data_IF_021005080678
#
_entry.id   IF_021005080678
#
_cell.length_a   1.000
_cell.length_b   1.000
_cell.length_c   1.000
_cell.angle_alpha   90.00
_cell.angle_beta   90.00
_cell.angle_gamma   90.00
#
_symmetry.space_group_name_H-M   'P 1'
#
loop_
_entity.id
_entity.type
_entity.pdbx_description
1 polymer ?
#
# COMPACT_ATOMS: atom_id res chain seq x y z
N UNK A 1 22.12 -44.13 -22.42
CA UNK A 1 22.64 -44.38 -23.80
C UNK A 1 21.99 -43.78 -24.43
N UNK A 2 22.02 -41.99 -24.64
CA UNK A 2 22.00 -41.06 -25.47
C UNK A 2 22.66 -39.67 -25.03
N UNK A 3 23.54 -39.39 -26.14
CA UNK A 3 24.86 -39.10 -26.65
C UNK A 3 24.36 -37.68 -27.61
N UNK A 4 24.90 -36.76 -26.78
CA UNK A 4 24.52 -35.15 -27.01
C UNK A 4 25.91 -34.43 -27.48
N UNK A 5 26.38 -34.31 -28.65
CA UNK A 5 27.67 -33.36 -29.11
C UNK A 5 27.26 -31.85 -28.90
N UNK A 6 28.09 -31.52 -28.27
CA UNK A 6 28.11 -29.95 -28.48
C UNK A 6 29.50 -29.89 -29.22
N UNK A 7 28.53 -29.05 -30.44
CA UNK A 7 29.55 -28.43 -31.44
C UNK A 7 29.85 -26.60 -30.97
N UNK A 8 30.81 -26.38 -30.80
CA UNK A 8 31.24 -24.78 -30.68
C UNK A 8 31.42 -24.44 -32.37
N UNK A 9 30.55 -22.83 -32.68
CA UNK A 9 31.15 -22.14 -33.54
C UNK A 9 31.21 -20.90 -33.01
N UNK A 10 31.90 -20.34 -33.74
CA UNK A 10 32.92 -18.79 -33.37
C UNK A 10 31.78 -17.94 -34.83
N UNK A 11 31.46 -16.80 -34.45
CA UNK A 11 31.25 -16.16 -35.68
C UNK A 11 30.07 -15.17 -35.31
N UNK A 12 30.75 -13.70 -35.07
CA UNK A 12 29.75 -12.51 -34.19
C UNK A 12 28.93 -11.80 -35.61
N UNK A 13 27.88 -11.46 -35.06
CA UNK A 13 27.36 -10.20 -35.83
C UNK A 13 26.33 -9.87 -34.69
N UNK A 14 26.58 -8.80 -34.55
CA UNK A 14 25.01 -8.28 -33.16
C UNK A 14 23.94 -7.68 -34.01
N UNK A 15 23.19 -7.99 -33.54
CA UNK A 15 21.60 -7.15 -33.97
C UNK A 15 20.50 -7.69 -32.62
N UNK A 16 20.60 -6.81 -31.63
CA UNK A 16 19.71 -6.74 -30.76
C UNK A 16 17.73 -7.01 -31.15
N UNK A 17 18.01 -7.89 -30.56
CA UNK A 17 16.45 -8.94 -30.46
C UNK A 17 16.35 -9.39 -28.58
N UNK A 18 15.64 -8.48 -28.08
CA UNK A 18 15.08 -9.09 -26.59
C UNK A 18 15.04 -10.85 -26.93
N UNK A 19 15.10 -11.69 -26.75
CA UNK A 19 14.49 -12.76 -26.56
C UNK A 19 14.59 -13.00 -25.06
N UNK A 20 13.78 -13.23 -24.12
CA UNK A 20 12.63 -13.69 -23.47
C UNK A 20 13.84 -15.11 -22.84
N UNK A 21 13.92 -15.52 -22.58
CA UNK A 21 14.70 -17.15 -22.36
C UNK A 21 14.18 -17.70 -20.82
N UNK A 22 13.37 -18.72 -21.32
CA UNK A 22 12.60 -19.13 -20.04
C UNK A 22 13.39 -20.35 -19.83
N UNK A 23 14.28 -20.48 -18.79
CA UNK A 23 15.01 -22.17 -18.03
C UNK A 23 13.62 -22.44 -17.39
N UNK A 24 13.16 -23.09 -17.41
CA UNK A 24 12.19 -24.31 -17.27
C UNK A 24 13.12 -25.52 -16.55
N UNK A 25 13.61 -25.97 -15.25
CA UNK A 25 14.23 -26.78 -15.15
C UNK A 25 12.91 -27.28 -14.21
N UNK A 26 12.42 -29.24 -14.31
CA UNK A 26 11.69 -29.41 -13.89
C UNK A 26 12.51 -30.33 -12.85
N UNK A 27 12.18 -30.18 -11.70
CA UNK A 27 12.54 -31.23 -10.67
C UNK A 27 10.92 -31.31 -10.22
N UNK A 28 10.76 -33.18 -10.23
CA UNK A 28 9.36 -33.31 -9.49
C UNK A 28 9.52 -33.93 -8.04
N UNK A 29 8.75 -32.85 -7.42
CA UNK A 29 8.66 -33.49 -6.12
C UNK A 29 7.60 -31.82 -5.28
N UNK A 30 6.54 -32.54 -5.20
CA UNK A 30 5.43 -32.04 -5.14
C UNK A 30 5.50 -31.13 -3.76
N UNK A 31 5.19 -29.92 -4.40
CA UNK A 31 5.31 -28.39 -3.53
C UNK A 31 4.52 -27.35 -4.60
N UNK A 32 3.56 -26.83 -4.17
CA UNK A 32 3.07 -25.25 -5.18
C UNK A 32 3.93 -24.49 -5.32
N UNK A 33 4.34 -24.34 -6.84
CA UNK A 33 5.25 -23.54 -7.20
C UNK A 33 4.76 -21.79 -6.99
N UNK A 34 5.20 -21.57 -6.01
CA UNK A 34 4.76 -19.91 -5.56
C UNK A 34 6.01 -19.22 -6.33
N UNK A 35 5.25 -19.16 -7.50
CA UNK A 35 5.30 -17.85 -8.55
C UNK A 35 5.97 -16.64 -8.02
N UNK A 36 6.76 -16.28 -7.72
CA UNK A 36 7.15 -15.02 -7.13
C UNK A 36 7.73 -14.23 -7.93
N UNK A 37 6.67 -13.03 -8.66
CA UNK A 37 7.12 -11.98 -9.77
C UNK A 37 7.57 -11.35 -8.64
N UNK A 38 9.15 -10.67 -9.19
CA UNK A 38 9.68 -10.13 -8.54
C UNK A 38 9.76 -8.32 -9.59
N UNK A 39 8.70 -8.07 -9.56
CA UNK A 39 8.67 -6.67 -10.33
C UNK A 39 9.92 -5.85 -10.26
N UNK A 40 10.48 -5.83 -10.98
CA UNK A 40 12.09 -5.11 -11.15
C UNK A 40 10.90 -3.73 -10.83
N UNK A 41 11.29 -2.71 -10.01
CA UNK A 41 10.84 -1.15 -9.51
C UNK A 41 11.40 -0.66 -10.46
N UNK A 42 11.12 -0.11 -11.71
CA UNK A 42 11.12 0.75 -12.57
C UNK A 42 12.02 2.19 -12.51
N UNK A 43 13.73 2.09 -12.69
CA UNK A 43 14.43 2.75 -12.54
C UNK A 43 13.44 4.09 -12.77
N UNK A 44 13.63 5.24 -11.67
CA UNK A 44 13.23 6.45 -11.77
C UNK A 44 13.45 7.13 -13.01
N UNK A 45 12.33 7.55 -13.94
CA UNK A 45 12.42 8.66 -15.17
C UNK A 45 13.14 9.59 -15.15
N UNK A 46 14.61 9.71 -15.34
CA UNK A 46 15.85 10.87 -15.18
C UNK A 46 15.40 12.46 -15.27
N UNK A 47 15.04 12.93 -14.31
CA UNK A 47 14.75 14.61 -14.28
C UNK A 47 15.71 15.51 -15.58
N UNK A 48 14.79 15.65 -16.22
CA UNK A 48 15.41 16.45 -17.22
C UNK A 48 16.81 17.84 -16.81
N UNK A 49 17.48 17.28 -17.92
CA UNK A 49 18.22 18.36 -17.65
C UNK A 49 17.92 19.79 -17.31
N UNK A 50 16.94 20.47 -18.56
CA UNK A 50 16.19 22.59 -18.22
C UNK A 50 15.66 21.85 -16.68
N UNK A 51 15.39 21.38 -16.10
CA UNK A 51 14.95 20.69 -14.60
C UNK A 51 15.83 21.23 -13.52
N UNK A 52 16.63 20.62 -14.15
CA UNK A 52 17.71 20.61 -12.84
C UNK A 52 18.66 21.83 -12.76
N UNK A 53 18.63 22.37 -14.11
CA UNK A 53 19.86 24.13 -14.18
C UNK A 53 18.49 24.58 -13.89
N UNK A 54 17.42 24.46 -13.90
CA UNK A 54 16.55 25.70 -12.90
C UNK A 54 16.56 25.26 -11.34
N UNK A 55 16.25 24.20 -11.04
CA UNK A 55 16.07 24.00 -9.60
C UNK A 55 17.39 24.66 -8.98
N UNK A 56 18.71 24.44 -9.54
CA UNK A 56 19.56 24.75 -9.10
C UNK A 56 19.98 26.60 -9.33
N UNK A 57 19.61 27.32 -10.15
CA UNK A 57 19.59 28.44 -10.03
C UNK A 57 18.81 28.92 -9.17
N UNK A 58 17.39 28.50 -8.81
CA UNK A 58 16.38 29.21 -7.75
C UNK A 58 16.89 29.07 -6.65
N UNK A 59 17.78 27.86 -6.45
CA UNK A 59 18.91 27.21 -5.22
C UNK A 59 19.79 28.62 -4.52
N UNK A 60 20.50 29.06 -5.66
CA UNK A 60 21.25 29.85 -4.82
C UNK A 60 20.34 31.67 -5.38
N UNK A 61 19.25 31.63 -5.43
CA UNK A 61 18.97 32.79 -5.78
C UNK A 61 17.90 32.76 -4.31
N UNK A 62 17.65 31.82 -3.40
CA UNK A 62 17.37 31.67 -1.73
C UNK A 62 18.15 32.72 -1.12
N UNK A 63 20.02 32.81 -1.56
CA UNK A 63 20.72 33.57 -0.90
C UNK A 63 20.38 35.23 -1.30
N UNK A 64 19.38 35.72 -2.44
CA UNK A 64 19.89 37.03 -3.29
C UNK A 64 19.71 38.32 -2.26
N UNK A 65 20.38 39.56 -2.45
CA UNK A 65 20.41 40.14 -1.23
C UNK A 65 19.06 40.88 -1.16
N UNK A 66 18.13 40.83 -1.99
CA UNK A 66 16.51 41.46 -2.06
C UNK A 66 15.79 40.12 -1.51
N UNK A 67 14.81 40.84 -0.48
CA UNK A 67 13.89 39.35 -0.01
C UNK A 67 12.33 39.42 -0.94
N UNK A 68 12.17 39.97 -1.89
CA UNK A 68 11.36 39.78 -2.90
C UNK A 68 11.90 38.21 -4.04
N UNK A 69 13.38 38.68 -4.22
CA UNK A 69 13.67 37.34 -4.84
C UNK A 69 14.09 36.02 -4.13
N UNK A 70 13.98 36.42 -2.88
CA UNK A 70 14.04 35.34 -2.30
C UNK A 70 12.80 34.32 -2.00
N UNK A 71 11.77 35.26 -2.06
CA UNK A 71 10.16 34.61 -1.89
C UNK A 71 9.85 34.23 -2.67
N UNK A 72 10.22 34.68 -4.14
CA UNK A 72 9.80 34.72 -5.68
C UNK A 72 10.39 33.04 -5.66
N UNK A 73 11.86 33.07 -5.34
CA UNK A 73 12.63 31.51 -5.87
C UNK A 73 11.86 30.08 -5.09
N UNK A 74 11.34 30.78 -3.80
CA UNK A 74 11.13 29.31 -2.46
C UNK A 74 9.50 29.63 -3.11
N UNK A 75 8.77 30.04 -3.41
CA UNK A 75 7.18 30.14 -4.43
C UNK A 75 7.36 29.07 -5.50
N UNK A 76 8.43 29.12 -6.63
CA UNK A 76 8.79 28.63 -7.81
C UNK A 76 9.58 27.16 -7.31
N UNK A 77 9.91 27.23 -5.96
CA UNK A 77 10.50 25.44 -6.07
C UNK A 77 9.37 25.37 -5.78
N UNK A 78 8.37 25.54 -4.16
CA UNK A 78 7.38 24.68 -4.37
C UNK A 78 5.88 24.17 -5.19
N UNK A 79 5.97 25.11 -5.92
CA UNK A 79 5.33 24.99 -7.15
C UNK A 79 5.40 23.90 -8.13
N UNK A 80 7.05 23.59 -8.06
CA UNK A 80 7.44 22.51 -8.71
C UNK A 80 7.28 21.37 -8.65
N UNK A 81 6.65 21.31 -7.29
CA UNK A 81 5.72 19.57 -6.82
C UNK A 81 7.21 18.98 -6.04
N UNK A 82 6.69 18.29 -5.65
CA UNK A 82 8.02 16.83 -5.25
C UNK A 82 9.01 15.95 -6.00
N UNK A 83 8.70 16.30 -6.89
CA UNK A 83 9.64 15.39 -8.18
C UNK A 83 11.07 16.12 -7.81
N UNK A 84 11.00 17.44 -7.52
CA UNK A 84 12.57 18.53 -7.59
C UNK A 84 13.06 17.67 -6.25
N UNK A 85 12.44 16.57 -5.30
CA UNK A 85 13.27 16.69 -3.44
C UNK A 85 14.22 15.78 -4.17
N UNK A 86 14.46 15.09 -5.03
CA UNK A 86 16.07 14.39 -4.75
C UNK A 86 16.82 15.39 -5.52
N UNK A 87 17.01 16.35 -6.35
CA UNK A 87 17.29 17.38 -6.16
C UNK A 87 17.91 18.62 -5.31
N UNK A 88 16.83 18.87 -4.72
CA UNK A 88 17.44 19.43 -3.57
C UNK A 88 17.98 19.19 -2.20
N UNK A 89 17.38 18.00 -2.21
CA UNK A 89 18.06 16.69 -1.22
C UNK A 89 19.94 16.74 -0.95
N UNK A 90 19.98 16.89 -2.71
CA UNK A 90 21.37 16.39 -3.32
C UNK A 90 21.97 17.81 -3.24
N UNK A 91 21.23 19.19 -2.97
CA UNK A 91 21.81 20.56 -3.12
C UNK A 91 21.89 20.97 -1.38
N UNK A 92 21.16 20.38 -0.81
CA UNK A 92 21.22 20.67 0.98
C UNK A 92 22.34 21.04 1.40
N UNK A 93 23.47 19.78 1.36
CA UNK A 93 24.89 19.89 1.91
C UNK A 93 25.73 21.12 1.11
N UNK A 94 25.67 21.43 0.32
CA UNK A 94 26.11 22.62 -0.79
C UNK A 94 25.70 23.93 -0.12
N UNK A 95 24.51 24.64 0.38
CA UNK A 95 24.61 25.73 0.39
C UNK A 95 24.43 25.84 2.15
N UNK A 96 24.24 27.18 2.16
CA UNK A 96 24.85 27.72 4.00
C UNK A 96 23.44 28.87 4.17
N UNK A 97 24.09 29.42 5.73
CA UNK A 97 22.75 30.61 5.85
C UNK A 97 21.43 30.45 5.75
N UNK A 98 20.94 31.50 5.41
CA UNK A 98 19.69 31.79 5.00
C UNK A 98 19.09 30.69 3.66
N UNK A 99 19.67 30.56 2.53
CA UNK A 99 19.47 29.59 1.54
C UNK A 99 19.19 28.06 2.61
N UNK A 100 20.05 27.64 3.31
CA UNK A 100 20.02 26.72 3.83
C UNK A 100 18.96 26.87 4.57
N UNK A 101 18.47 27.52 5.78
CA UNK A 101 17.52 27.54 6.19
C UNK A 101 16.00 27.47 5.27
N UNK A 102 15.72 28.18 4.14
CA UNK A 102 15.02 28.33 3.42
C UNK A 102 14.70 26.70 2.54
N UNK A 103 15.68 26.41 2.27
CA UNK A 103 16.03 25.09 1.22
C UNK A 103 15.31 23.72 2.20
N UNK A 104 16.02 23.83 3.76
CA UNK A 104 14.91 22.62 4.31
C UNK A 104 13.56 22.60 4.46
N UNK A 105 13.54 24.58 4.82
CA UNK A 105 11.64 24.65 4.48
C UNK A 105 10.75 23.97 3.56
N UNK A 106 11.67 24.33 2.40
CA UNK A 106 10.97 23.85 1.00
C UNK A 106 11.09 22.42 1.05
N UNK A 107 12.02 21.78 1.24
CA UNK A 107 12.35 20.64 1.48
C UNK A 107 11.06 19.87 2.49
N UNK A 108 10.72 20.37 3.60
CA UNK A 108 9.74 19.57 4.42
C UNK A 108 8.58 20.05 4.04
N UNK A 109 8.55 21.19 3.25
CA UNK A 109 6.42 21.26 2.49
C UNK A 109 6.34 20.44 1.48
N UNK A 110 7.40 20.43 0.76
CA UNK A 110 7.36 19.47 -0.33
C UNK A 110 7.34 18.04 0.35
N UNK A 111 7.89 17.32 1.08
CA UNK A 111 7.68 16.17 1.53
C UNK A 111 6.62 15.90 2.44
N UNK A 112 6.16 17.15 3.18
CA UNK A 112 4.56 17.13 3.79
C UNK A 112 3.06 17.15 2.55
N UNK A 113 3.68 17.60 1.48
CA UNK A 113 2.55 17.41 0.33
C UNK A 113 2.91 16.11 -0.58
N UNK A 114 3.76 15.68 -0.50
CA UNK A 114 3.85 14.46 -1.26
C UNK A 114 2.99 13.54 -0.08
N UNK A 115 3.78 13.33 0.79
CA UNK A 115 3.08 12.89 2.10
C UNK A 115 1.75 12.58 1.97
N UNK A 116 0.90 13.78 1.96
CA UNK A 116 -0.89 13.74 1.93
C UNK A 116 -1.19 13.01 0.52
N UNK A 117 -0.56 13.94 -0.57
CA UNK A 117 -0.74 13.10 -2.23
C UNK A 117 -0.64 11.57 -1.74
N UNK A 118 0.19 11.04 -1.41
CA UNK A 118 -0.17 9.68 -1.43
C UNK A 118 -0.90 8.93 -0.47
N UNK A 119 -1.30 9.53 -0.03
CA UNK A 119 -2.34 8.94 0.82
C UNK A 119 -4.11 9.70 0.50
N UNK A 120 -4.38 10.61 -0.41
CA UNK A 120 -5.77 10.98 -0.94
C UNK A 120 -6.01 10.24 -2.34
N UNK A 121 -7.59 10.14 -2.42
CA UNK A 121 -8.03 8.89 -3.65
C UNK A 121 -7.42 9.93 -4.77
N UNK A 122 -7.28 8.55 -5.78
CA UNK A 122 -7.10 9.09 -7.07
C UNK A 122 -8.25 9.55 -7.75
N UNK A 123 -8.41 10.41 -8.23
CA UNK A 123 -9.08 11.28 -9.55
C UNK A 123 -9.03 11.32 -10.40
N UNK A 124 -9.96 10.85 -11.38
CA UNK A 124 -10.00 10.77 -13.13
C UNK A 124 -10.71 11.56 -13.67
N UNK A 125 -10.63 12.20 -14.82
CA UNK A 125 -11.06 13.22 -15.50
C UNK A 125 -10.50 13.04 -16.92
N UNK A 126 -11.71 12.20 -17.49
CA UNK A 126 -11.51 11.56 -18.76
C UNK A 126 -13.06 11.58 -19.80
N UNK A 127 -13.08 11.61 -20.91
CA UNK A 127 -14.09 11.29 -21.95
C UNK A 127 -13.86 10.01 -22.90
N UNK A 128 -14.48 9.64 -23.09
CA UNK A 128 -14.05 8.43 -24.22
C UNK A 128 -15.07 7.88 -24.85
N UNK A 129 -15.42 7.97 -26.24
CA UNK A 129 -17.13 7.05 -26.88
C UNK A 129 -16.85 6.05 -27.43
N UNK A 130 -17.38 4.90 -27.50
CA UNK A 130 -17.13 4.34 -28.10
C UNK A 130 -16.09 3.42 -27.86
N UNK A 131 -15.80 3.09 -27.01
CA UNK A 131 -14.13 2.08 -27.02
C UNK A 131 -14.60 0.92 -26.08
N UNK A 132 -13.69 -0.39 -26.37
CA UNK A 132 -13.77 -1.33 -25.08
C UNK A 132 -13.27 -1.33 -23.55
N UNK A 133 -14.16 -2.29 -22.75
CA UNK A 133 -13.91 -2.46 -21.78
C UNK A 133 -12.21 -2.76 -21.32
N UNK A 134 -11.48 -3.60 -22.02
CA UNK A 134 -10.39 -3.94 -22.00
C UNK A 134 -9.52 -2.45 -22.29
N UNK A 135 -9.55 -1.68 -23.04
CA UNK A 135 -8.76 0.14 -23.30
C UNK A 135 -9.72 0.95 -22.08
N UNK A 136 -10.65 0.51 -21.91
CA UNK A 136 -11.42 1.54 -20.71
C UNK A 136 -10.11 1.59 -19.38
N UNK A 137 -10.47 0.05 -18.82
CA UNK A 137 -9.34 -0.27 -17.73
C UNK A 137 -7.80 0.00 -18.31
N UNK A 138 -7.33 0.08 -18.95
CA UNK A 138 -6.43 0.28 -19.11
C UNK A 138 -6.47 1.43 -19.39
N UNK A 139 -6.74 2.48 -19.75
CA UNK A 139 -7.28 3.93 -19.79
C UNK A 139 -6.67 4.47 -18.16
N UNK A 140 -8.14 3.17 -17.46
CA UNK A 140 -7.80 4.01 -15.84
C UNK A 140 -6.48 3.72 -15.40
N UNK A 141 -5.93 2.69 -15.65
CA UNK A 141 -4.25 1.97 -15.24
C UNK A 141 -3.71 2.99 -15.24
N UNK A 142 -3.43 3.15 -16.70
CA UNK A 142 -2.03 4.44 -17.11
C UNK A 142 -2.52 5.93 -16.19
N UNK A 143 -3.83 6.28 -15.86
CA UNK A 143 -3.74 7.30 -15.37
C UNK A 143 -3.71 7.40 -14.18
N UNK A 144 -3.97 6.40 -13.37
CA UNK A 144 -4.26 6.51 -12.09
C UNK A 144 -3.05 5.84 -11.33
N UNK A 145 -2.13 5.08 -11.86
CA UNK A 145 -0.92 4.52 -11.52
C UNK A 145 -1.80 2.66 -10.22
N UNK A 146 -2.67 2.85 -11.06
CA UNK A 146 -3.19 1.87 -10.02
C UNK A 146 -3.10 0.33 -11.27
N UNK A 147 -1.92 -0.55 -10.48
CA UNK A 147 -2.50 -1.69 -11.74
C UNK A 147 -3.59 -2.41 -10.56
N UNK A 148 -4.61 -3.04 -11.64
CA UNK A 148 -5.51 -3.32 -11.25
C UNK A 148 -5.60 -4.87 -11.49
N UNK A 149 -5.16 -5.82 -10.21
CA UNK A 149 -5.26 -7.51 -10.59
C UNK A 149 -6.28 -7.76 -11.60
N UNK A 150 -7.41 -7.15 -12.20
CA UNK A 150 -8.45 -7.65 -12.71
C UNK A 150 -8.40 -8.80 -14.15
N UNK A 151 -8.23 -9.96 -13.40
CA UNK A 151 -8.37 -10.99 -14.56
C UNK A 151 -9.58 -10.53 -15.57
N UNK A 152 -9.89 -10.39 -16.81
CA UNK A 152 -10.86 -10.39 -17.69
C UNK A 152 -10.93 -12.17 -18.19
N UNK A 153 -10.32 -13.09 -17.70
CA UNK A 153 -10.36 -14.37 -18.08
C UNK A 153 -11.62 -15.11 -18.38
N UNK A 154 -12.65 -14.99 -17.77
CA UNK A 154 -13.99 -15.24 -17.39
C UNK A 154 -14.51 -14.32 -18.37
N UNK A 155 -14.51 -13.86 -18.92
CA UNK A 155 -15.27 -12.58 -20.35
C UNK A 155 -15.31 -13.10 -21.36
N UNK A 156 -16.40 -13.17 -22.31
CA UNK A 156 -15.92 -13.72 -23.73
C UNK A 156 -15.69 -12.81 -24.31
N UNK A 157 -15.31 -13.07 -25.48
CA UNK A 157 -14.56 -11.75 -26.80
C UNK A 157 -15.60 -10.77 -27.26
N UNK A 158 -17.14 -11.09 -27.13
CA UNK A 158 -18.00 -10.81 -27.32
C UNK A 158 -18.31 -9.63 -26.44
N UNK A 159 -18.20 -9.55 -24.72
CA UNK A 159 -18.11 -8.55 -23.68
C UNK A 159 -16.76 -8.05 -23.89
N UNK A 160 -15.55 -8.44 -23.95
CA UNK A 160 -14.53 -7.32 -23.79
C UNK A 160 -14.46 -6.75 -25.22
N UNK A 161 -15.07 -6.65 -26.39
CA UNK A 161 -15.04 -5.84 -27.18
C UNK A 161 -16.60 -4.90 -27.06
N UNK A 162 -17.28 -5.21 -26.09
CA UNK A 162 -18.52 -4.04 -26.17
C UNK A 162 -18.51 -2.59 -25.88
N UNK A 163 -19.01 -2.23 -26.70
CA UNK A 163 -18.66 -0.24 -26.71
C UNK A 163 -19.43 0.19 -25.80
N UNK A 164 -18.37 1.13 -24.92
CA UNK A 164 -18.79 1.53 -24.02
C UNK A 164 -18.24 3.41 -23.98
N UNK A 165 -19.03 3.84 -23.46
CA UNK A 165 -19.31 5.59 -23.88
C UNK A 165 -19.35 6.22 -22.13
N UNK A 166 -17.61 6.23 -21.96
CA UNK A 166 -17.92 6.97 -20.13
C UNK A 166 -17.55 8.71 -20.14
N UNK A 167 -18.02 9.39 -19.32
CA UNK A 167 -17.34 10.82 -19.18
C UNK A 167 -17.25 10.62 -17.39
N UNK A 168 -16.05 11.08 -17.04
CA UNK A 168 -15.74 11.11 -15.83
C UNK A 168 -15.14 12.31 -15.29
N UNK A 169 -15.44 13.22 -14.54
CA UNK A 169 -15.10 14.30 -13.81
C UNK A 169 -14.40 14.39 -12.12
N UNK A 170 -13.47 14.30 -12.16
CA UNK A 170 -12.85 14.14 -10.53
C UNK A 170 -13.71 13.16 -10.11
N UNK A 171 -13.86 12.03 -11.00
CA UNK A 171 -14.33 10.43 -10.34
C UNK A 171 -13.14 10.12 -9.57
N UNK A 172 -13.42 9.43 -8.29
CA UNK A 172 -12.63 8.28 -7.68
C UNK A 172 -12.18 6.87 -8.30
N UNK A 173 -11.17 6.60 -8.29
CA UNK A 173 -10.75 5.44 -8.64
C UNK A 173 -12.12 4.58 -8.80
N UNK A 174 -12.40 3.95 -7.51
CA UNK A 174 -13.57 3.08 -7.00
C UNK A 174 -14.96 3.23 -7.91
N UNK A 175 -14.99 4.56 -7.93
CA UNK A 175 -16.24 5.43 -8.36
C UNK A 175 -16.56 5.20 -10.04
N UNK A 176 -15.25 5.47 -10.55
CA UNK A 176 -14.69 5.07 -11.92
C UNK A 176 -14.71 3.42 -12.14
N UNK A 177 -14.39 2.52 -11.43
CA UNK A 177 -14.41 1.39 -12.15
C UNK A 177 -15.75 0.71 -11.40
N UNK A 178 -16.74 1.25 -10.54
CA UNK A 178 -18.03 0.89 -10.31
C UNK A 178 -19.15 1.05 -11.42
N UNK A 179 -18.84 2.52 -12.08
CA UNK A 179 -19.49 3.00 -12.89
C UNK A 179 -19.21 2.29 -14.74
N UNK A 180 -17.96 2.04 -14.97
CA UNK A 180 -17.65 0.68 -15.74
C UNK A 180 -18.22 -0.18 -15.76
N UNK A 181 -18.35 -0.92 -14.88
CA UNK A 181 -18.92 -2.37 -14.29
C UNK A 181 -20.31 -2.27 -14.34
N UNK A 182 -20.96 -1.60 -14.06
CA UNK A 182 -22.56 -1.45 -14.15
C UNK A 182 -22.83 -1.05 -15.17
N UNK A 183 -22.05 -0.35 -16.07
CA UNK A 183 -22.69 0.60 -17.59
C UNK A 183 -22.54 -1.24 -18.64
N UNK A 184 -21.40 -2.00 -18.17
CA UNK A 184 -20.96 -3.20 -18.55
C UNK A 184 -21.97 -4.11 -18.31
N UNK A 185 -22.82 -4.30 -17.13
CA UNK A 185 -23.41 -5.20 -16.47
C UNK A 185 -22.34 -5.94 -15.90
N UNK A 186 -21.25 -5.91 -15.53
CA UNK A 186 -20.32 -7.18 -15.02
C UNK A 186 -20.01 -6.36 -13.22
N UNK A 187 -20.04 -7.82 -12.95
CA UNK A 187 -19.26 -8.18 -11.35
C UNK A 187 -17.75 -8.13 -10.90
N UNK A 188 -17.48 -7.27 -9.53
CA UNK A 188 -16.25 -7.94 -9.13
C UNK A 188 -16.04 -8.74 -8.56
N UNK A 189 -15.42 -10.00 -8.82
CA UNK A 189 -15.05 -10.66 -7.13
C UNK A 189 -13.84 -10.95 -6.89
N UNK A 190 -13.83 -10.79 -5.97
CA UNK A 190 -12.16 -10.77 -5.22
C UNK A 190 -12.24 -12.47 -4.52
N UNK A 191 -11.00 -12.79 -4.48
CA UNK A 191 -10.75 -13.87 -4.17
C UNK A 191 -9.35 -13.97 -3.45
N UNK A 192 -8.47 -15.08 -3.23
CA UNK A 192 -7.21 -15.20 -2.55
C UNK A 192 -5.73 -14.48 -3.31
N UNK A 193 -6.38 -14.64 -5.16
CA UNK A 193 -5.41 -14.15 -5.64
C UNK A 193 -5.46 -12.73 -6.73
N UNK A 194 -6.41 -12.44 -6.20
CA UNK A 194 -6.66 -10.92 -6.62
C UNK A 194 -8.56 -11.28 -6.64
N UNK A 195 -8.34 -10.13 -7.86
CA UNK A 195 -10.02 -9.49 -8.22
C UNK A 195 -10.19 -9.79 -9.89
N UNK A 196 -11.51 -10.62 -9.85
CA UNK A 196 -11.74 -11.27 -11.51
C UNK A 196 -13.05 -10.21 -11.49
N UNK A 197 -12.71 -9.69 -12.70
CA UNK A 197 -14.43 -9.23 -13.58
C UNK A 197 -15.22 -10.70 -14.27
N UNK A 198 -16.25 -10.66 -13.78
CA UNK A 198 -17.33 -11.67 -14.05
C UNK A 198 -18.17 -11.06 -15.02
N UNK A 199 -19.44 -11.79 -15.13
CA UNK A 199 -21.06 -11.48 -15.67
C UNK A 199 -21.67 -11.95 -13.77
N UNK A 200 -22.60 -10.60 -13.61
CA UNK A 200 -23.40 -11.51 -12.65
C UNK A 200 -23.94 -12.89 -12.84
N UNK A 201 -23.66 -13.96 -11.69
CA UNK A 201 -24.37 -15.17 -12.00
C UNK A 201 -25.84 -14.82 -11.40
N UNK A 202 -26.69 -15.61 -12.42
CA UNK A 202 -28.05 -15.58 -13.12
C UNK A 202 -28.87 -16.16 -11.62
N UNK A 203 -28.14 -16.58 -10.59
CA UNK A 203 -28.84 -16.71 -9.49
C UNK A 203 -28.81 -15.41 -8.61
N UNK A 204 -30.17 -16.37 -8.01
CA UNK A 204 -31.00 -14.54 -7.32
C UNK A 204 -30.45 -14.42 -5.57
N UNK A 205 -28.98 -14.99 -5.54
CA UNK A 205 -28.65 -14.31 -4.81
C UNK A 205 -27.80 -13.00 -4.95
N UNK A 206 -27.45 -13.26 -6.31
CA UNK A 206 -26.22 -11.93 -6.94
C UNK A 206 -26.93 -10.62 -6.94
N UNK A 207 -28.20 -10.49 -7.24
CA UNK A 207 -29.15 -9.57 -7.65
C UNK A 207 -29.28 -8.68 -6.64
N UNK A 208 -28.55 -8.91 -5.08
CA UNK A 208 -28.32 -8.01 -4.09
C UNK A 208 -27.61 -7.56 -3.44
N UNK A 209 -26.08 -7.54 -3.88
CA UNK A 209 -25.12 -7.21 -3.89
C UNK A 209 -24.86 -5.58 -3.66
N UNK A 210 -24.91 -5.08 -2.72
CA UNK A 210 -25.18 -3.52 -2.48
C UNK A 210 -23.33 -3.10 -2.20
N UNK A 211 -23.24 -2.55 -2.60
CA UNK A 211 -21.40 -1.59 -2.76
C UNK A 211 -21.67 -0.14 -2.72
N UNK A 212 -20.54 0.46 -2.59
CA UNK A 212 -20.09 2.07 -2.90
C UNK A 212 -19.00 1.86 -2.64
N UNK A 213 -18.44 3.04 -3.45
CA UNK A 213 -17.66 3.72 -3.28
C UNK A 213 -16.86 4.69 -2.07
N UNK A 214 -16.11 4.55 -1.21
CA UNK A 214 -15.94 5.47 -0.30
C UNK A 214 -14.60 5.98 -0.35
N UNK A 215 -13.80 7.04 -1.23
CA UNK A 215 -12.99 7.58 -1.64
C UNK A 215 -11.81 5.90 -1.65
N UNK A 216 -10.83 6.04 -0.66
CA UNK A 216 -9.86 4.91 -1.03
C UNK A 216 -10.18 3.73 -1.21
N UNK A 217 -11.60 3.49 -0.53
CA UNK A 217 -11.73 2.10 -0.07
C UNK A 217 -13.02 1.81 -1.65
N UNK A 218 -13.85 0.78 -1.28
CA UNK A 218 -14.86 0.00 -1.99
C UNK A 218 -14.96 -0.98 -1.31
N UNK A 219 -16.69 -0.66 -0.37
CA UNK A 219 -16.59 -1.65 0.14
C UNK A 219 -18.36 -2.64 -0.15
N UNK A 220 -18.40 -3.73 -0.18
CA UNK A 220 -18.84 -4.43 -0.50
C UNK A 220 -20.28 -5.64 0.45
N UNK A 221 -20.87 -5.55 0.72
CA UNK A 221 -22.08 -6.28 1.47
C UNK A 221 -22.41 -8.09 0.54
N UNK A 222 -20.94 -9.08 1.30
CA UNK A 222 -20.70 -9.80 0.55
C UNK A 222 -21.82 -11.04 0.53
N UNK A 223 -22.07 -10.96 2.11
CA UNK A 223 -23.22 -12.33 2.75
C UNK A 223 -24.11 -11.30 3.51
N UNK A 224 -24.96 -12.07 4.12
CA UNK A 224 -25.90 -11.58 4.90
C UNK A 224 -26.70 -12.91 5.49
N UNK A 225 -26.71 -13.07 6.83
CA UNK A 225 -26.78 -14.70 7.13
C UNK A 225 -27.22 -14.03 9.08
N UNK A 226 -29.12 -14.45 9.24
CA UNK A 226 -29.50 -15.00 10.18
C UNK A 226 -28.76 -15.76 11.36
N UNK A 227 -28.34 -14.48 12.60
CA UNK A 227 -27.97 -15.75 13.55
C UNK A 227 -28.49 -16.13 14.42
N UNK A 228 -29.13 -16.95 15.20
CA UNK A 228 -29.55 -17.31 16.30
C UNK A 228 -28.52 -17.55 17.54
N UNK A 229 -28.81 -16.91 18.31
CA UNK A 229 -28.35 -17.22 19.76
C UNK A 229 -29.17 -17.64 20.81
N UNK A 230 -28.76 -18.74 21.20
CA UNK A 230 -30.05 -19.14 22.75
C UNK A 230 -29.96 -18.52 23.22
N UNK A 231 -29.25 -17.60 24.11
CA UNK A 231 -28.83 -16.55 24.88
C UNK A 231 -29.80 -15.38 25.01
N UNK A 232 -29.86 -14.82 23.93
CA UNK A 232 -30.05 -13.61 23.18
C UNK A 232 -32.10 -13.46 23.12
N UNK A 233 -32.49 -12.29 23.51
CA UNK A 233 -33.74 -12.12 23.02
C UNK A 233 -34.17 -11.73 21.81
N UNK A 234 -33.33 -11.41 21.03
CA UNK A 234 -33.23 -10.71 20.18
C UNK A 234 -32.48 -11.27 19.04
N UNK A 235 -32.99 -11.10 17.74
CA UNK A 235 -32.44 -11.86 16.45
C UNK A 235 -31.01 -10.93 15.90
N UNK A 236 -30.23 -12.06 15.51
CA UNK A 236 -29.05 -11.00 15.20
C UNK A 236 -29.27 -11.18 13.52
N UNK A 237 -28.51 -9.93 12.49
CA UNK A 237 -28.04 -10.60 11.53
C UNK A 237 -26.72 -9.97 11.75
N UNK A 238 -25.72 -10.92 10.79
CA UNK A 238 -24.57 -11.07 10.56
C UNK A 238 -24.03 -10.80 8.90
N UNK A 239 -23.64 -9.71 8.49
CA UNK A 239 -23.42 -8.96 7.28
C UNK A 239 -21.85 -8.93 7.18
N UNK A 240 -21.23 -9.98 6.18
CA UNK A 240 -19.98 -9.62 5.92
C UNK A 240 -19.86 -8.63 4.90
N UNK A 241 -18.95 -7.66 5.12
CA UNK A 241 -18.80 -6.70 4.54
C UNK A 241 -17.18 -7.35 3.94
N UNK A 242 -16.71 -6.71 3.08
CA UNK A 242 -15.71 -6.54 2.31
C UNK A 242 -15.22 -5.48 1.74
N UNK A 243 -13.99 -5.17 1.96
CA UNK A 243 -13.35 -4.16 1.41
C UNK A 243 -12.44 -4.38 0.46
N UNK A 244 -12.16 -3.61 0.07
CA UNK A 244 -11.13 -3.54 -1.02
C UNK A 244 -10.21 -1.92 -1.02
N UNK A 245 -9.20 -2.08 -1.40
CA UNK A 245 -8.36 -0.46 -0.96
C UNK A 245 -7.48 -0.51 -2.48
N UNK A 246 -7.52 1.08 -2.99
CA UNK A 246 -6.98 1.18 -3.93
C UNK A 246 -5.54 0.41 -4.13
N UNK A 247 -4.87 -0.26 -5.34
CA UNK A 247 -3.81 -0.98 -5.64
C UNK A 247 -2.38 -0.56 -5.02
N UNK A 248 -2.43 0.96 -5.28
CA UNK A 248 -1.43 1.22 -5.36
C UNK A 248 -1.12 1.58 -3.53
N UNK A 249 -1.83 1.33 -2.53
CA UNK A 249 -1.97 0.98 -1.63
C UNK A 249 -1.66 0.06 -1.09
N UNK A 250 -0.71 0.81 0.33
CA UNK A 250 -0.34 -0.76 0.81
C UNK A 250 -0.46 -0.13 2.91
N UNK A 251 -1.88 -0.85 2.93
CA UNK A 251 -2.20 -0.35 4.21
C UNK A 251 -1.60 -1.42 4.96
N UNK A 252 -1.11 -1.33 6.52
CA UNK A 252 -0.62 -2.00 7.51
C UNK A 252 -1.54 -2.47 8.41
N UNK A 253 -3.21 -2.10 8.56
CA UNK A 253 -3.84 -2.04 9.64
C UNK A 253 -4.91 -1.50 9.03
N UNK A 254 -6.21 -2.12 9.11
CA UNK A 254 -8.22 -1.62 9.40
C UNK A 254 -8.26 -1.68 10.51
N UNK A 255 -8.76 -0.45 11.28
CA UNK A 255 -9.76 -0.95 12.28
C UNK A 255 -11.19 -0.46 11.73
N UNK A 256 -11.85 -0.94 12.48
CA UNK A 256 -13.42 -0.99 12.17
C UNK A 256 -14.36 -0.41 13.69
N UNK A 257 -14.27 0.41 14.45
CA UNK A 257 -14.78 0.46 15.67
C UNK A 257 -16.79 0.50 15.84
N UNK A 258 -17.07 -0.61 16.16
CA UNK A 258 -18.49 -0.46 15.83
C UNK A 258 -18.87 0.75 17.10
N UNK A 259 -18.61 1.31 17.11
CA UNK A 259 -19.44 2.10 17.90
C UNK A 259 -19.39 3.07 17.12
N UNK A 260 -18.85 3.32 15.96
CA UNK A 260 -19.02 4.45 14.51
C UNK A 260 -20.09 3.82 13.33
N UNK A 261 -20.67 2.35 14.09
CA UNK A 261 -21.25 1.65 13.14
C UNK A 261 -23.10 1.55 13.25
N UNK A 262 -23.79 2.31 12.41
CA UNK A 262 -25.09 2.20 12.70
C UNK A 262 -25.85 1.53 11.16
N UNK A 263 -27.24 0.82 11.80
CA UNK A 263 -27.99 0.46 10.41
C UNK A 263 -29.51 0.60 11.26
N UNK A 264 -29.73 1.46 9.65
CA UNK A 264 -31.90 2.03 9.88
C UNK A 264 -31.94 0.82 8.77
N UNK A 265 -32.91 0.62 9.33
CA UNK A 265 -34.36 0.11 8.51
C UNK A 265 -35.62 0.56 7.54
N UNK A 266 -36.37 0.18 7.06
CA UNK A 266 -36.90 0.93 5.86
C UNK A 266 -38.03 1.77 6.55
N UNK A 267 -38.37 1.64 8.20
CA UNK A 267 -39.39 2.79 8.48
C UNK A 267 -38.59 3.42 9.44
N UNK A 268 -37.30 3.72 9.26
CA UNK A 268 -36.45 4.24 10.13
C UNK A 268 -35.86 4.14 11.50
N UNK A 269 -36.59 2.84 11.40
CA UNK A 269 -35.82 1.67 12.83
C UNK A 269 -34.88 1.74 12.91
N UNK A 270 -33.65 2.48 13.97
CA UNK A 270 -32.51 1.98 14.33
C UNK A 270 -31.93 0.46 14.84
N UNK A 271 -30.77 0.07 14.34
CA UNK A 271 -30.23 -1.17 14.30
C UNK A 271 -28.84 -0.63 15.03
N UNK A 272 -28.97 -1.36 16.26
CA UNK A 272 -27.46 -1.37 17.25
C UNK A 272 -26.62 -2.44 16.72
N UNK A 273 -25.32 -2.74 16.70
CA UNK A 273 -24.40 -3.45 16.80
C UNK A 273 -24.29 -3.96 18.13
N UNK A 274 -24.15 -5.27 18.22
CA UNK A 274 -24.66 -6.45 19.49
C UNK A 274 -23.08 -5.36 20.41
N UNK A 275 -22.09 -5.45 19.83
CA UNK A 275 -20.44 -5.18 20.98
C UNK A 275 -20.13 -3.61 20.52
N UNK A 276 -21.55 -2.69 20.51
CA UNK A 276 -20.84 -1.74 20.43
C UNK A 276 -19.19 -0.85 20.71
N UNK A 277 -18.62 -1.50 21.59
CA UNK A 277 -17.38 -0.84 22.55
C UNK A 277 -16.47 -2.17 21.85
N UNK A 278 -16.53 -2.95 20.87
CA UNK A 278 -15.66 -3.63 20.05
C UNK A 278 -14.95 -3.00 19.00
N UNK A 279 -13.85 -3.47 18.71
CA UNK A 279 -12.99 -2.77 17.17
C UNK A 279 -12.85 -4.08 16.51
N UNK A 280 -13.27 -4.11 15.36
CA UNK A 280 -12.47 -5.13 14.38
C UNK A 280 -11.74 -4.80 13.62
N UNK A 281 -10.46 -5.35 13.53
CA UNK A 281 -8.99 -5.42 13.36
C UNK A 281 -8.36 -6.09 12.26
N UNK A 282 -7.97 -5.48 11.03
CA UNK A 282 -7.24 -6.86 10.31
C UNK A 282 -6.58 -5.83 9.79
N UNK A 283 -4.55 -7.13 10.46
CA UNK A 283 -3.42 -6.51 9.84
C UNK A 283 -3.06 -7.27 8.61
N UNK A 284 -2.94 -6.44 7.61
CA UNK A 284 -2.78 -6.31 6.39
C UNK A 284 -1.26 -7.22 5.95
N UNK A 285 -1.48 -8.18 5.51
CA UNK A 285 -0.13 -9.22 4.69
C UNK A 285 0.19 -8.56 3.40
N UNK A 286 1.02 -8.48 2.89
CA UNK A 286 1.41 -8.38 1.28
C UNK A 286 0.02 -9.25 0.81
N UNK A 287 -0.44 -8.92 -0.36
CA UNK A 287 -1.21 -8.99 -0.87
C UNK A 287 -2.53 -10.56 -0.25
N UNK A 288 -3.91 -10.41 -0.74
CA UNK A 288 -4.50 -9.69 -1.79
C UNK A 288 -5.29 -8.07 -1.15
N UNK A 289 -5.23 -7.56 -1.57
CA UNK A 289 -5.36 -5.77 -2.02
C UNK A 289 -7.06 -5.85 -1.09
N UNK A 290 -7.73 -6.88 -0.21
CA UNK A 290 -8.98 -6.53 0.32
C UNK A 290 -8.79 -7.26 1.62
N UNK A 291 -9.85 -6.93 2.70
CA UNK A 291 -10.22 -7.81 3.77
C UNK A 291 -11.72 -8.24 3.81
N UNK A 292 -12.31 -8.50 5.22
CA UNK A 292 -13.66 -8.77 5.36
C UNK A 292 -14.04 -8.55 6.98
N UNK A 293 -14.45 -7.72 7.42
CA UNK A 293 -15.22 -7.66 8.81
C UNK A 293 -16.82 -8.31 8.56
N UNK A 294 -17.16 -9.19 9.96
CA UNK A 294 -17.89 -9.82 10.39
C UNK A 294 -18.37 -8.41 11.36
N UNK A 295 -19.88 -7.80 10.41
CA UNK A 295 -20.65 -6.73 11.20
C UNK A 295 -21.96 -7.75 11.83
N UNK A 296 -21.93 -7.49 13.32
CA UNK A 296 -23.51 -7.96 13.55
C UNK A 296 -24.59 -7.21 14.46
N UNK A 297 -25.70 -7.14 12.96
CA UNK A 297 -26.46 -6.24 13.79
C UNK A 297 -27.58 -6.90 15.07
N UNK A 298 -27.98 -6.20 15.72
CA UNK A 298 -29.07 -6.76 17.00
C UNK A 298 -30.33 -6.14 16.26
N UNK A 299 -31.43 -6.58 15.95
CA UNK A 299 -32.60 -6.23 14.88
C UNK A 299 -33.82 -6.80 15.96
N UNK A 300 -34.51 -6.09 16.17
CA UNK A 300 -36.12 -6.22 17.03
C UNK A 300 -36.80 -7.73 16.18
N UNK A 301 -37.03 -7.37 14.98
CA UNK A 301 -37.89 -7.61 13.72
C UNK A 301 -37.06 -8.72 12.98
N UNK A 302 -37.71 -9.20 11.76
CA UNK A 302 -36.90 -9.38 10.36
C UNK A 302 -37.32 -8.70 9.85
N UNK A 303 -36.41 -7.64 9.37
CA UNK A 303 -36.35 -6.90 8.68
C UNK A 303 -36.03 -8.16 7.14
N UNK A 304 -36.50 -7.94 6.10
CA UNK A 304 -36.20 -8.05 4.15
C UNK A 304 -35.15 -7.54 4.20
N UNK A 305 -34.89 -5.59 4.70
CA UNK A 305 -33.83 -4.93 3.88
C UNK A 305 -33.39 -4.12 5.16
N UNK A 306 -32.10 -3.78 4.71
CA UNK A 306 -31.88 -2.40 5.33
C UNK A 306 -31.22 -1.35 4.21
N UNK A 307 -32.22 -0.48 5.16
CA UNK A 307 -32.12 1.17 3.92
C UNK A 307 -30.62 1.49 4.27
N UNK A 308 -30.30 1.92 5.03
CA UNK A 308 -28.61 2.30 5.53
C UNK A 308 -27.86 1.62 6.45
N UNK A 309 -26.71 1.21 6.01
CA UNK A 309 -25.68 1.21 6.89
C UNK A 309 -24.40 2.10 6.66
N UNK A 310 -24.02 2.57 8.02
CA UNK A 310 -22.89 3.31 8.00
C UNK A 310 -21.66 3.14 8.90
N UNK A 311 -20.43 3.39 8.31
CA UNK A 311 -19.61 3.60 9.57
C UNK A 311 -18.41 3.96 9.14
N UNK A 312 -17.40 3.94 9.95
CA UNK A 312 -16.24 4.76 9.80
C UNK A 312 -15.04 3.71 10.15
N UNK A 313 -13.90 3.73 8.74
CA UNK A 313 -13.01 2.32 8.65
C UNK A 313 -11.87 3.42 8.94
N UNK A 314 -11.15 2.70 9.59
CA UNK A 314 -9.66 3.75 9.65
C UNK A 314 -8.57 3.08 9.18
N UNK A 315 -7.92 3.86 8.06
CA UNK A 315 -6.77 2.92 7.43
C UNK A 315 -5.44 3.77 8.11
N UNK A 316 -4.43 2.34 8.54
CA UNK A 316 -3.15 2.84 8.74
C UNK A 316 -2.54 2.89 7.01
N UNK A 317 -1.73 3.72 6.91
CA UNK A 317 -1.11 3.86 5.15
C UNK A 317 -0.22 4.10 5.78
N UNK A 318 1.32 3.52 5.14
CA UNK A 318 2.61 3.83 5.20
C UNK A 318 2.47 5.45 4.11
N UNK A 319 3.56 6.28 4.64
CA UNK A 319 3.93 7.17 3.66
C UNK A 319 5.38 6.93 2.77
N UNK A 320 5.59 7.66 2.21
CA UNK A 320 6.84 7.36 1.14
C UNK A 320 8.04 6.95 2.17
N UNK A 321 8.86 6.12 1.38
CA UNK A 321 9.98 5.29 2.11
C UNK A 321 11.09 5.90 1.63
N UNK A 322 11.86 6.59 2.53
CA UNK A 322 13.31 6.71 2.60
C UNK A 322 14.57 5.64 2.85
N UNK A 323 15.52 5.92 2.48
CA UNK A 323 16.86 5.19 2.61
C UNK A 323 17.76 6.19 3.42
N UNK A 324 17.26 5.83 4.61
CA UNK A 324 18.15 6.73 5.67
C UNK A 324 20.04 6.24 5.78
N UNK A 325 20.90 6.88 5.60
CA UNK A 325 22.00 5.99 4.99
C UNK A 325 23.24 6.59 5.72
N UNK A 326 23.60 5.82 6.99
CA UNK A 326 24.72 6.07 7.52
C UNK A 326 26.41 5.58 7.40
N UNK A 327 26.91 6.32 6.89
CA UNK A 327 28.72 6.46 6.16
C UNK A 327 29.22 6.81 7.30
N UNK A 328 30.61 5.88 6.88
CA UNK A 328 31.68 5.36 7.88
C UNK A 328 31.42 4.97 9.02
N UNK A 329 31.58 3.54 8.76
CA UNK A 329 30.73 2.49 10.43
C UNK A 329 31.87 2.16 11.20
N UNK A 330 33.14 3.36 11.38
CA UNK A 330 34.38 2.82 11.82
C UNK A 330 33.72 2.50 13.72
N UNK A 331 34.76 2.66 13.76
CA UNK A 331 34.85 1.62 15.64
C UNK A 331 34.39 2.73 16.84
N UNK A 332 34.10 4.37 16.77
CA UNK A 332 33.58 5.02 17.10
C UNK A 332 32.53 5.50 17.36
N UNK A 333 31.51 4.59 16.09
CA UNK A 333 29.56 4.51 16.66
C UNK A 333 29.17 4.37 17.84
N UNK A 334 29.90 3.37 18.83
CA UNK A 334 29.63 3.06 20.01
C UNK A 334 29.27 4.16 21.02
N UNK A 335 30.52 5.13 21.01
CA UNK A 335 30.49 5.98 21.80
C UNK A 335 29.58 7.51 21.29
N UNK A 336 29.24 7.56 19.76
CA UNK A 336 28.77 8.55 19.04
C UNK A 336 27.53 8.12 18.07
N UNK A 337 26.13 7.76 18.49
CA UNK A 337 25.16 7.44 17.77
C UNK A 337 24.91 8.77 16.49
N UNK A 338 24.60 8.29 15.32
CA UNK A 338 24.61 8.71 14.14
C UNK A 338 22.99 9.10 14.28
N UNK A 339 22.21 9.80 13.99
CA UNK A 339 20.92 10.35 13.76
C UNK A 339 20.44 11.13 12.55
N UNK A 340 19.69 10.53 11.68
CA UNK A 340 19.24 11.25 10.88
C UNK A 340 17.72 11.45 10.79
N UNK A 341 17.04 12.40 10.53
CA UNK A 341 15.98 12.96 10.16
C UNK A 341 15.40 13.11 9.76
N UNK A 342 14.20 12.59 9.29
CA UNK A 342 13.47 12.99 7.53
C UNK A 342 11.80 12.63 7.90
N UNK A 343 11.25 13.76 7.30
CA UNK A 343 9.51 14.52 7.77
C UNK A 343 9.59 13.90 9.30
N UNK A 344 9.22 12.79 10.29
CA UNK A 344 8.13 12.96 11.27
C UNK A 344 8.81 11.47 12.29
N UNK A 345 10.23 10.97 11.45
CA UNK A 345 11.06 9.74 11.41
C UNK A 345 12.74 10.45 11.14
N UNK A 346 12.91 9.73 12.82
CA UNK A 346 14.22 9.83 13.09
C UNK A 346 15.02 8.47 13.52
N UNK A 347 16.28 8.14 12.84
CA UNK A 347 16.36 7.10 12.82
C UNK A 347 17.81 7.46 13.24
N UNK A 348 18.21 6.48 14.12
CA UNK A 348 19.71 6.20 14.90
C UNK A 348 20.01 5.39 14.76
N UNK A 349 21.10 5.07 14.08
CA UNK A 349 22.52 4.26 13.69
C UNK A 349 23.17 4.02 15.50
N UNK A 350 22.99 3.03 15.95
CA UNK A 350 23.49 2.89 17.62
C UNK A 350 24.83 2.99 18.32
N UNK A 351 25.24 1.68 16.94
CA UNK A 351 26.49 1.28 17.40
C UNK A 351 26.37 0.32 16.04
N UNK A 352 27.60 -0.29 16.13
CA UNK A 352 28.22 -1.31 15.51
C UNK A 352 29.44 -2.26 16.26
N UNK A 353 28.77 -3.95 16.19
CA UNK A 353 30.05 -4.53 16.80
C UNK A 353 30.21 -5.65 16.19
N UNK A 354 31.66 -6.15 15.71
CA UNK A 354 32.25 -7.13 15.36
C UNK A 354 32.44 -8.23 15.88
N UNK A 355 32.06 -9.24 16.19
CA UNK A 355 32.65 -10.71 16.61
C UNK A 355 32.36 -11.71 15.74
N UNK A 356 33.66 -12.72 15.94
CA UNK A 356 33.85 -13.97 14.86
C UNK A 356 33.52 -13.27 13.59
N UNK A 357 33.76 -12.57 13.17
CA UNK A 357 33.30 -11.90 11.64
C UNK A 357 32.19 -11.91 11.21
N UNK A 358 31.20 -11.66 12.51
CA UNK A 358 29.99 -11.55 12.13
C UNK A 358 29.88 -9.70 12.81
N UNK A 359 29.10 -9.46 12.27
CA UNK A 359 28.57 -7.62 12.32
C UNK A 359 27.44 -7.70 13.06
N UNK A 360 27.30 -7.23 14.35
CA UNK A 360 25.97 -6.59 14.99
C UNK A 360 25.59 -5.45 14.85
N UNK A 361 24.64 -4.96 13.98
CA UNK A 361 24.32 -3.48 13.96
C UNK A 361 23.07 -3.15 14.43
N UNK A 362 22.99 -1.95 15.61
CA UNK A 362 21.91 -1.99 16.68
C UNK A 362 21.22 -0.53 16.25
N UNK A 363 20.53 -0.55 15.44
CA UNK A 363 19.14 0.84 15.20
C UNK A 363 18.35 1.09 15.84
N UNK A 364 17.53 2.08 15.73
CA UNK A 364 16.50 2.48 16.70
C UNK A 364 15.45 3.83 15.32
N UNK A 365 14.11 3.17 15.45
CA UNK A 365 13.50 4.64 14.68
C UNK A 365 12.68 4.86 15.65
N UNK A 366 12.26 6.26 15.73
CA UNK A 366 11.12 6.75 16.61
C UNK A 366 10.34 7.85 15.55
N UNK A 367 8.85 7.61 15.52
CA UNK A 367 8.01 8.84 15.01
C UNK A 367 7.65 9.25 15.98
N UNK A 368 7.81 10.68 15.53
CA UNK A 368 7.34 12.45 16.24
C UNK A 368 6.08 11.81 17.05
N UNK A 369 5.13 11.30 15.99
CA UNK A 369 3.62 11.30 16.29
C UNK A 369 3.42 9.31 16.92
N UNK A 370 2.63 8.93 18.21
CA UNK A 370 2.66 7.77 18.31
C UNK A 370 1.63 7.12 17.56
N UNK A 371 1.75 5.85 16.66
CA UNK A 371 1.01 5.29 16.23
C UNK A 371 0.43 4.19 16.94
N UNK A 372 -0.73 3.60 16.62
CA UNK A 372 -1.55 1.86 16.55
C UNK A 372 -0.78 1.08 16.00
N UNK A 373 -0.29 1.32 14.33
CA UNK A 373 0.58 0.50 13.75
C UNK A 373 1.64 0.62 14.45
N UNK A 374 2.15 0.38 15.09
CA UNK A 374 3.08 0.57 15.86
C UNK A 374 2.91 -0.19 17.21
N UNK A 375 1.96 -0.75 17.74
CA UNK A 375 1.45 -1.57 19.04
C UNK A 375 2.11 -3.44 18.59
N UNK A 376 2.84 -3.16 20.02
CA UNK A 376 3.61 -4.45 19.85
C UNK A 376 2.94 -5.66 19.26
N UNK A 377 1.90 -5.80 18.85
CA UNK A 377 1.17 -7.46 18.07
C UNK A 377 1.39 -7.12 16.72
N UNK A 378 2.24 -6.30 16.22
CA UNK A 378 1.92 -5.61 15.13
C UNK A 378 3.77 -6.22 14.53
N UNK A 379 3.56 -6.78 13.23
CA UNK A 379 5.02 -7.34 13.38
C UNK A 379 6.24 -6.50 12.13
N UNK A 380 4.93 -5.71 11.30
CA UNK A 380 5.42 -5.38 9.53
C UNK A 380 6.55 -4.30 9.82
N UNK A 381 6.98 -3.74 11.18
CA UNK A 381 8.34 -2.79 11.18
C UNK A 381 9.68 -3.95 11.32
N UNK A 382 9.69 -4.39 11.91
CA UNK A 382 10.26 -5.63 12.24
C UNK A 382 10.77 -6.42 11.38
N UNK A 383 9.75 -6.32 10.34
CA UNK A 383 10.24 -7.41 8.86
C UNK A 383 11.14 -6.42 7.74
N UNK A 384 11.28 -5.14 8.39
CA UNK A 384 12.11 -4.04 7.90
C UNK A 384 13.58 -4.33 8.31
N UNK A 385 14.48 -5.11 7.81
CA UNK A 385 16.23 -5.33 7.94
C UNK A 385 16.87 -4.38 7.41
N UNK A 386 17.65 -3.63 8.08
CA UNK A 386 19.10 -2.99 7.58
C UNK A 386 19.82 -3.97 6.02
N UNK A 387 19.88 -3.48 5.58
CA UNK A 387 21.04 -3.44 4.43
C UNK A 387 22.62 -2.96 4.46
N UNK A 388 23.65 -3.73 4.75
CA UNK A 388 25.08 -3.57 4.38
C UNK A 388 25.89 -2.95 3.14
N UNK A 389 26.23 -1.82 2.92
CA UNK A 389 27.05 -1.73 1.74
C UNK A 389 27.97 -1.75 1.78
N UNK A 390 28.97 -2.64 0.71
CA UNK A 390 30.13 -2.91 1.62
C UNK A 390 31.15 -1.90 -0.18
N UNK A 391 32.13 -1.39 0.86
CA UNK A 391 32.82 -0.50 0.10
C UNK A 391 32.99 -0.80 -1.59
N UNK A 392 33.18 -2.32 -1.93
CA UNK A 392 32.92 -2.46 -3.42
C UNK A 392 31.04 -2.02 -4.28
N UNK A 393 30.74 -1.83 -2.88
CA UNK A 393 28.88 -1.27 -3.29
C UNK A 393 28.45 -2.26 -3.37
N UNK A 394 28.60 -3.99 -2.79
CA UNK A 394 27.91 -4.94 -2.69
C UNK A 394 26.98 -4.61 -1.52
N UNK A 395 25.84 -5.12 -1.95
CA UNK A 395 24.75 -5.34 -0.55
C UNK A 395 24.36 -6.45 -0.23
N UNK A 396 24.39 -6.64 1.33
CA UNK A 396 24.80 -7.38 2.18
C UNK A 396 23.03 -7.10 2.86
N UNK A 397 22.32 -8.11 2.68
CA UNK A 397 21.04 -8.33 3.66
C UNK A 397 21.45 -8.97 5.25
N UNK A 398 20.59 -8.76 5.92
CA UNK A 398 20.84 -9.03 7.37
C UNK A 398 20.39 -10.54 7.29
N UNK A 399 20.91 -11.82 7.80
CA UNK A 399 21.12 -12.95 8.07
C UNK A 399 19.90 -13.09 9.41
N UNK A 400 20.08 -12.17 10.55
CA UNK A 400 19.02 -12.19 11.85
C UNK A 400 18.67 -10.96 11.73
N UNK A 401 17.56 -10.68 12.38
CA UNK A 401 17.17 -9.27 13.35
C UNK A 401 16.30 -9.75 14.30
N UNK A 402 16.65 -9.15 15.21
CA UNK A 402 16.26 -9.58 16.57
C UNK A 402 15.60 -7.94 16.99
N UNK A 403 14.12 -7.86 17.48
CA UNK A 403 13.41 -6.59 17.81
C UNK A 403 14.62 -6.82 19.59
N UNK A 404 14.72 -5.82 19.54
CA UNK A 404 15.65 -5.17 21.14
C UNK A 404 14.21 -4.51 22.28
N UNK A 405 13.91 -3.55 21.51
CA UNK A 405 12.43 -2.93 22.36
C UNK A 405 11.96 -2.26 21.12
N UNK A 406 10.13 -1.72 21.35
CA UNK A 406 9.05 -1.33 20.73
C UNK A 406 7.79 -0.76 21.96
N UNK A 407 7.64 0.50 21.26
CA UNK A 407 6.63 1.28 21.73
C UNK A 407 5.72 1.00 20.85
N UNK A 408 4.22 2.32 21.15
CA UNK A 408 3.94 2.75 20.03
C UNK A 408 4.20 4.12 19.31
N UNK A 409 5.53 4.81 19.62
CA UNK A 409 6.12 5.52 18.92
C UNK A 409 7.41 5.14 18.18
N UNK A 410 7.96 3.71 18.08
CA UNK A 410 9.02 3.44 17.37
C UNK A 410 9.66 2.24 17.64
N UNK A 411 10.71 1.41 17.26
CA UNK A 411 11.42 -0.27 17.39
C UNK A 411 12.40 0.32 17.76
N UNK A 412 13.64 -0.64 18.13
CA UNK A 412 15.08 -0.83 18.35
C UNK A 412 15.35 -2.06 17.75
N UNK A 413 16.15 -1.89 16.87
CA UNK A 413 16.60 -3.66 16.40
C UNK A 413 17.90 -3.80 16.86
N UNK A 414 18.39 -4.83 16.56
CA UNK A 414 19.86 -5.39 15.95
C UNK A 414 19.75 -6.23 15.12
N UNK A 415 20.46 -5.61 14.07
CA UNK A 415 20.39 -6.94 12.77
C UNK A 415 21.89 -7.67 12.85
N UNK A 416 22.05 -8.63 11.92
CA UNK A 416 23.30 -9.85 12.39
C UNK A 416 23.97 -9.73 10.37
N UNK A 417 24.98 -8.94 10.54
CA UNK A 417 25.69 -9.41 8.74
C UNK A 417 26.74 -10.40 8.59
N UNK A 418 26.80 -11.20 7.61
CA UNK A 418 28.38 -12.02 7.71
C UNK A 418 28.98 -11.96 6.24
N UNK A 419 29.84 -11.11 6.22
CA UNK A 419 30.84 -10.43 5.11
C UNK A 419 31.97 -11.10 5.18
N UNK A 420 32.36 -11.86 4.07
CA UNK A 420 34.14 -12.22 4.58
C UNK A 420 35.14 -10.77 4.69
N UNK A 421 35.42 -11.69 6.10
CA UNK A 421 36.74 -10.40 6.23
C UNK A 421 36.51 -9.17 7.05
N UNK A 422 35.84 -8.85 7.93
CA UNK A 422 35.38 -7.42 8.46
C UNK A 422 36.65 -6.82 9.09
N UNK A 423 37.32 -6.18 8.41
CA UNK A 423 38.14 -4.98 8.95
C UNK A 423 38.05 -3.58 9.24
N UNK A 424 38.89 -3.14 10.19
CA UNK A 424 38.24 -1.74 10.46
C UNK A 424 38.38 -0.64 8.82
N UNK A 425 39.33 -0.82 8.17
CA UNK A 425 39.15 -0.05 6.40
C UNK A 425 37.88 -0.44 6.01
N UNK A 426 37.50 -1.40 6.22
CA UNK A 426 36.34 -2.33 5.13
C UNK A 426 34.97 -1.41 6.09
N UNK A 427 34.99 -0.97 7.44
CA UNK A 427 33.74 -0.83 8.13
C UNK A 427 33.92 0.92 7.82
N UNK A 428 35.17 1.60 7.76
CA UNK A 428 35.20 2.81 7.36
C UNK A 428 34.51 3.50 6.08
N UNK A 429 34.81 2.17 5.15
CA UNK A 429 34.37 2.47 3.90
C UNK A 429 33.15 2.04 3.46
N UNK A 430 32.34 1.92 4.18
CA UNK A 430 31.32 0.83 4.20
C UNK A 430 30.08 2.11 4.56
N UNK A 431 29.00 1.08 4.21
CA UNK A 431 27.51 1.90 4.82
C UNK A 431 26.61 1.00 5.08
N UNK A 432 25.17 1.71 6.45
CA UNK A 432 24.03 1.16 6.55
C UNK A 432 23.11 1.69 5.79
N UNK A 433 22.52 1.12 5.01
CA UNK A 433 20.94 1.79 4.61
C UNK A 433 20.04 1.15 4.98
N UNK A 434 18.83 1.58 5.47
CA UNK A 434 17.94 2.07 6.48
C UNK A 434 16.43 2.09 5.93
N UNK A 435 15.60 1.28 5.09
CA UNK A 435 14.54 1.77 3.91
C UNK A 435 13.12 1.80 4.91
N UNK A 436 13.01 3.00 5.45
CA UNK A 436 11.76 3.26 6.23
C UNK A 436 10.89 3.80 5.76
N UNK A 437 9.22 4.04 6.01
CA UNK A 437 8.70 5.45 5.90
C UNK A 437 9.10 6.39 6.81
N UNK A 438 8.68 7.29 5.79
CA UNK A 438 8.81 8.92 6.59
C UNK A 438 7.72 9.55 7.56
N UNK A 439 6.45 8.67 7.66
CA UNK A 439 5.30 9.26 8.44
C UNK A 439 4.43 7.48 8.50
N UNK A 440 3.45 7.43 9.00
CA UNK A 440 2.82 6.37 9.41
C UNK A 440 1.01 7.42 9.47
N UNK A 441 -0.08 7.23 8.15
CA UNK A 441 -1.50 7.73 8.43
C UNK A 441 -2.06 7.26 8.84
N UNK A 442 -2.99 8.07 9.96
CA UNK A 442 -4.39 7.49 9.83
C UNK A 442 -5.29 7.98 9.50
N UNK A 443 -6.00 7.20 8.56
CA UNK A 443 -7.09 7.94 7.66
C UNK A 443 -8.82 7.33 8.10
N UNK A 444 -9.23 8.09 8.45
CA UNK A 444 -10.48 7.99 8.46
C UNK A 444 -11.49 7.91 7.35
N UNK A 445 -12.03 6.81 6.59
CA UNK A 445 -13.01 6.72 5.52
C UNK A 445 -14.24 6.34 6.17
N UNK A 446 -15.35 7.01 6.12
CA UNK A 446 -16.78 7.13 6.07
C UNK A 446 -17.08 6.25 4.75
N UNK A 447 -18.22 5.59 5.25
CA UNK A 447 -18.83 5.08 4.30
C UNK A 447 -20.68 4.93 4.57
N UNK A 448 -21.57 5.20 3.17
CA UNK A 448 -23.03 4.65 3.59
C UNK A 448 -23.28 3.52 2.33
N UNK A 449 -23.78 2.39 2.55
CA UNK A 449 -24.14 1.56 1.83
C UNK A 449 -25.72 1.50 1.76
N UNK A 450 -26.37 1.38 0.93
CA UNK A 450 -27.74 1.67 1.00
C UNK A 450 -28.51 0.26 0.44
N UNK A 451 -29.88 0.36 0.51
CA UNK A 451 -30.73 -1.03 0.12
C UNK A 451 -30.46 -2.04 0.15
N UNK A 452 -29.43 -2.58 1.14
CA UNK A 452 -28.93 -3.88 1.72
C UNK A 452 -30.21 -4.94 2.08
N UNK A 453 -30.35 -6.16 0.58
CA UNK A 453 -31.42 -7.17 1.12
C UNK A 453 -30.93 -8.18 2.29
N UNK A 454 -31.50 -8.78 2.66
CA UNK A 454 -31.27 -9.59 3.99
C UNK A 454 -32.29 -11.05 3.79
N UNK A 455 -31.47 -11.79 4.73
CA UNK A 455 -32.29 -13.33 4.27
C UNK A 455 -33.60 -13.17 5.09
N UNK A 456 -34.30 -13.81 4.17
CA UNK A 456 -36.06 -14.07 4.51
C UNK A 456 -36.06 -14.70 5.77
N UNK A 457 -37.03 -14.57 6.87
CA UNK A 457 -37.20 -14.82 8.03
C UNK A 457 -36.98 -17.15 8.19
N UNK A 458 -36.81 -18.01 6.89
CA UNK A 458 -36.71 -19.24 7.43
C UNK A 458 -35.65 -19.85 6.78
N UNK A 459 -34.81 -18.95 6.32
CA UNK A 459 -33.44 -19.62 5.93
C UNK A 459 -32.39 -20.49 6.50
N UNK A 460 -32.81 -20.06 7.97
CA UNK A 460 -32.01 -20.78 8.71
C UNK A 460 -32.38 -22.02 9.83
N UNK A 461 -33.65 -22.38 9.64
CA UNK A 461 -34.04 -23.67 9.79
C UNK A 461 -33.11 -24.91 9.26
N UNK A 462 -32.28 -25.51 10.26
CA UNK A 462 -32.03 -27.05 10.18
C UNK A 462 -33.16 -27.57 9.70
N UNK A 463 -32.61 -28.63 8.24
CA UNK A 463 -34.08 -29.23 7.66
C UNK A 463 -33.88 -30.61 8.90
N UNK A 464 -34.81 -31.04 9.10
CA UNK A 464 -34.94 -31.71 10.39
C UNK A 464 -35.13 -32.75 9.83
N UNK A 465 -34.96 -33.47 8.33
CA UNK A 465 -34.93 -34.73 7.41
C UNK A 465 -33.75 -34.78 7.42
N UNK A 466 -32.28 -34.38 7.88
CA UNK A 466 -31.03 -34.73 7.20
C UNK A 466 -29.80 -35.43 7.75
N UNK A 467 -31.05 -36.08 9.08
CA UNK A 467 -30.22 -36.64 10.17
C UNK A 467 -31.39 -37.96 10.13
N UNK A 468 -31.46 -38.69 9.33
CA UNK A 468 -32.18 -40.11 9.24
C UNK A 468 -30.88 -40.77 8.20
#
# INVERSE_FOLDING_TARGET
MFRFRILIWRGAIITRHFVIFTCVLFSLQTNPLRVVVFVDAAEPEAISEGVQYRVSQLTAELNAPTRHVREESQQILESMGAEILPLLTTLLPTVKGEAAFRLRAICSTLEAAETLASVEPTTLSFHRDNVSITELFADVESRSGNTLPLSLTLLEHSEKTMPLSVSFQRSTYWETIDSILAQAKLALLVNDIGALVTLPENDADDENISSVAAGLLRITVRDSRSIWIPSAPEKRIKLMLEILWEPRLQPLLLRFPMVSVFGDGPQGQSFSVGSRAATLEAVVHATPGWTSFPVVLDVPAHPSELSLLRGTIHLWLLGREHPFTFKKLGPFLTDNPSTESMGSAHVTLEGIQVVDDVAEVIGSIRYATPSEALDSHHTWLADRAMTLISPDGTRHTSKETTVLARDTSGMRIRSHFDVDHFSQDFLECSSIEWRLPLVIHNIPVDFALRDISLPPKNAGKPNPHQDR
#
